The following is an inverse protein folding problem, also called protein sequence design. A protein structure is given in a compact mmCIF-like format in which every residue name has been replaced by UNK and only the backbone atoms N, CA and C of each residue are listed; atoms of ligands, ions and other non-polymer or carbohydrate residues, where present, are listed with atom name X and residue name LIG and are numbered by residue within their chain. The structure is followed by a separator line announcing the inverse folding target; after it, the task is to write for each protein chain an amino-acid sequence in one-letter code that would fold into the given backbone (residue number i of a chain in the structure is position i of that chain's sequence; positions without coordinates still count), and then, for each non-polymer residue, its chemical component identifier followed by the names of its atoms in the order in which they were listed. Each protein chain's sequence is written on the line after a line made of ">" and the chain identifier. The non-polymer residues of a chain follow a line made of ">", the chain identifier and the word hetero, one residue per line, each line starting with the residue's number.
data_IF_490983024021
#
_entry.id   IF_490983024021
#
_cell.length_a   1.000
_cell.length_b   1.000
_cell.length_c   1.000
_cell.angle_alpha   90.00
_cell.angle_beta   90.00
_cell.angle_gamma   90.00
#
_symmetry.space_group_name_H-M   'P 1'
#
loop_
_entity.id
_entity.type
_entity.pdbx_description
1 polymer ?
#
# COMPACT_ATOMS: atom_id res chain seq x y z
N UNK A 1 -16.50 -48.50 0.15
CA UNK A 1 -17.28 -47.08 -0.35
C UNK A 1 -16.25 -45.47 -0.28
N UNK A 2 -15.73 -46.28 0.95
CA UNK A 2 -14.65 -44.40 1.30
C UNK A 2 -13.80 -44.78 -0.08
N UNK A 3 -13.19 -45.37 -0.82
CA UNK A 3 -12.61 -44.48 -1.98
C UNK A 3 -13.51 -43.70 -3.18
N UNK A 4 -14.30 -43.67 -3.36
CA UNK A 4 -15.60 -43.38 -4.25
C UNK A 4 -15.98 -42.01 -3.75
N UNK A 5 -16.40 -41.78 -2.42
CA UNK A 5 -16.69 -40.47 -1.72
C UNK A 5 -15.63 -39.89 -1.25
N UNK A 6 -14.49 -40.03 -1.19
CA UNK A 6 -12.90 -39.45 -1.31
C UNK A 6 -12.77 -38.55 -2.32
N UNK A 7 -13.12 -39.37 -3.47
CA UNK A 7 -13.15 -38.65 -5.44
C UNK A 7 -14.05 -37.59 -5.02
N UNK A 8 -15.08 -37.86 -4.64
CA UNK A 8 -16.49 -36.60 -5.00
C UNK A 8 -16.01 -35.35 -3.95
N UNK A 9 -15.61 -35.94 -2.18
CA UNK A 9 -15.22 -34.86 -1.20
C UNK A 9 -13.95 -33.85 -1.66
N UNK A 10 -12.72 -34.26 -2.83
CA UNK A 10 -11.85 -34.05 -3.27
C UNK A 10 -12.14 -33.13 -4.72
N UNK A 11 -13.21 -33.49 -5.68
CA UNK A 11 -13.61 -32.65 -6.74
C UNK A 11 -14.75 -31.52 -6.20
N UNK A 12 -15.49 -31.52 -5.12
CA UNK A 12 -16.02 -30.51 -4.38
C UNK A 12 -15.15 -29.61 -3.69
N UNK A 13 -14.41 -29.92 -2.90
CA UNK A 13 -13.13 -29.14 -2.73
C UNK A 13 -12.29 -28.26 -3.18
N UNK A 14 -11.79 -28.66 -4.57
CA UNK A 14 -10.89 -28.35 -5.80
C UNK A 14 -12.34 -27.22 -6.08
N UNK A 15 -13.18 -27.74 -6.78
CA UNK A 15 -14.38 -26.48 -7.35
C UNK A 15 -14.86 -25.13 -6.18
N UNK A 16 -14.91 -25.91 -5.11
CA UNK A 16 -15.29 -24.68 -3.92
C UNK A 16 -13.92 -23.63 -3.75
N UNK A 17 -12.69 -23.98 -3.79
CA UNK A 17 -11.46 -23.17 -3.74
C UNK A 17 -11.43 -22.39 -5.06
N UNK A 18 -11.76 -23.11 -6.48
CA UNK A 18 -11.65 -22.17 -7.39
C UNK A 18 -12.76 -21.36 -7.50
N UNK A 19 -13.50 -21.60 -7.09
CA UNK A 19 -14.79 -20.70 -7.31
C UNK A 19 -14.36 -19.06 -6.14
N UNK A 20 -13.80 -19.56 -5.21
CA UNK A 20 -13.43 -18.38 -4.14
C UNK A 20 -12.33 -17.83 -4.61
N UNK A 21 -11.90 -18.66 -5.58
CA UNK A 21 -10.11 -17.68 -6.08
C UNK A 21 -11.09 -16.90 -7.05
N UNK A 22 -11.64 -16.92 -8.05
CA UNK A 22 -12.66 -15.89 -8.90
C UNK A 22 -13.08 -15.23 -8.68
N UNK A 23 -13.71 -15.52 -7.48
CA UNK A 23 -14.99 -14.57 -7.23
C UNK A 23 -14.08 -13.73 -5.82
N UNK A 24 -13.69 -13.59 -4.94
CA UNK A 24 -12.67 -13.28 -4.36
C UNK A 24 -11.29 -13.07 -4.25
N UNK A 25 -10.27 -12.51 -5.40
CA UNK A 25 -9.50 -12.51 -5.52
C UNK A 25 -8.40 -11.95 -4.45
N UNK A 26 -9.32 -11.30 -4.00
CA UNK A 26 -8.39 -10.22 -2.79
C UNK A 26 -8.18 -11.08 -1.95
N UNK A 27 -9.17 -11.83 -1.37
CA UNK A 27 -9.16 -12.75 -0.06
C UNK A 27 -7.94 -13.45 -0.04
N UNK A 28 -7.97 -14.46 -1.54
CA UNK A 28 -7.30 -14.91 -1.59
C UNK A 28 -5.34 -14.41 -1.48
N UNK A 29 -5.28 -13.31 -2.52
CA UNK A 29 -4.29 -12.95 -3.08
C UNK A 29 -3.92 -11.77 -1.47
N UNK A 30 -3.57 -12.45 -0.44
CA UNK A 30 -3.72 -11.38 0.69
C UNK A 30 -1.94 -11.15 0.66
N UNK A 31 -1.91 -9.84 -0.25
CA UNK A 31 -1.06 -9.10 -0.93
C UNK A 31 -1.16 -7.90 -1.12
N UNK A 32 -2.01 -7.04 -1.54
CA UNK A 32 -2.47 -5.64 -1.44
C UNK A 32 -2.97 -4.97 0.08
N UNK A 33 -2.67 -4.60 0.89
CA UNK A 33 -2.71 -3.80 1.79
C UNK A 33 -2.85 -2.31 0.46
N UNK A 34 -4.02 -2.20 1.28
CA UNK A 34 -4.53 -0.77 0.80
C UNK A 34 -3.38 0.07 1.29
N UNK A 35 -2.37 0.52 1.18
CA UNK A 35 -1.68 1.84 1.27
C UNK A 35 -2.57 2.90 1.32
N UNK A 36 -3.24 3.61 2.47
CA UNK A 36 -4.02 4.80 2.66
C UNK A 36 -3.38 5.93 2.05
N UNK A 37 -3.29 6.51 0.91
CA UNK A 37 -2.38 7.68 0.07
C UNK A 37 -2.64 8.90 1.06
N UNK A 38 -3.63 8.75 1.70
CA UNK A 38 -3.74 10.31 2.91
C UNK A 38 -2.59 10.08 4.04
N UNK A 39 -2.73 8.87 4.91
CA UNK A 39 -1.60 8.72 5.97
C UNK A 39 -0.31 9.11 5.63
N UNK A 40 0.00 8.70 4.33
CA UNK A 40 1.69 8.96 3.33
C UNK A 40 1.65 10.68 3.02
N UNK A 41 0.67 11.25 2.72
CA UNK A 41 0.52 12.60 2.58
C UNK A 41 0.65 13.45 3.67
N UNK A 42 0.05 13.64 4.37
CA UNK A 42 0.68 14.33 5.38
C UNK A 42 1.95 14.12 6.49
N UNK A 43 2.20 12.84 6.26
CA UNK A 43 3.54 12.33 6.64
C UNK A 43 4.56 12.85 5.77
N UNK A 44 4.44 12.72 4.45
CA UNK A 44 5.78 13.52 3.34
C UNK A 44 5.85 14.79 3.21
N UNK A 45 3.93 15.76 3.83
CA UNK A 45 3.98 17.20 4.41
C UNK A 45 4.78 18.25 5.55
N UNK A 46 4.91 16.97 6.48
CA UNK A 46 6.07 17.10 7.54
C UNK A 46 7.04 16.76 7.17
N UNK A 47 7.60 15.89 6.32
CA UNK A 47 8.88 16.05 6.15
C UNK A 47 9.79 16.91 5.28
N UNK A 48 8.63 17.65 4.46
CA UNK A 48 8.72 18.54 3.60
C UNK A 48 9.39 20.13 4.21
N UNK A 49 8.57 19.77 5.31
CA UNK A 49 8.53 20.95 6.30
C UNK A 49 10.10 20.92 6.84
N UNK A 50 10.41 20.01 7.73
CA UNK A 50 11.45 19.65 8.61
C UNK A 50 12.61 19.82 7.78
N UNK A 51 12.36 19.62 6.15
CA UNK A 51 13.72 19.93 5.51
C UNK A 51 13.73 21.16 4.90
N UNK A 52 12.79 22.03 5.05
CA UNK A 52 12.64 22.99 4.42
C UNK A 52 13.41 24.04 5.55
N UNK A 53 12.83 24.14 6.70
CA UNK A 53 13.22 24.76 7.74
C UNK A 53 14.74 24.00 7.69
N UNK A 54 15.14 23.20 7.74
CA UNK A 54 16.83 23.11 8.26
C UNK A 54 17.39 23.76 6.70
N UNK A 55 17.22 23.54 5.56
CA UNK A 55 17.66 24.42 4.42
C UNK A 55 17.57 25.46 4.57
N UNK A 56 16.63 26.26 5.16
CA UNK A 56 16.95 27.93 5.42
C UNK A 56 17.50 28.35 6.76
N UNK A 57 17.97 27.14 8.04
CA UNK A 57 18.70 27.53 8.85
C UNK A 57 20.26 27.67 8.88
N UNK A 58 20.18 26.51 8.05
CA UNK A 58 21.84 25.78 7.77
C UNK A 58 22.30 26.86 6.14
N UNK A 59 21.69 27.23 5.84
CA UNK A 59 22.46 28.48 4.62
C UNK A 59 22.94 29.67 5.39
N UNK A 60 24.07 29.51 5.34
CA UNK A 60 25.15 31.04 5.16
C UNK A 60 24.48 32.45 5.06
N UNK A 61 23.76 32.64 4.05
CA UNK A 61 23.05 33.64 3.46
C UNK A 61 21.34 33.07 3.68
N UNK A 62 20.38 33.89 4.31
CA UNK A 62 19.54 33.21 4.30
C UNK A 62 18.37 33.52 3.04
N UNK A 63 17.92 32.35 2.53
CA UNK A 63 17.65 32.22 1.53
C UNK A 63 16.09 32.94 0.86
N UNK A 64 15.28 33.17 -0.37
CA UNK A 64 14.00 33.56 -0.53
C UNK A 64 13.55 32.43 -0.37
N UNK A 65 12.73 32.27 0.83
CA UNK A 65 11.62 31.14 1.03
C UNK A 65 10.68 31.02 -0.05
N UNK A 66 10.28 32.11 -0.74
CA UNK A 66 9.65 31.73 -1.90
C UNK A 66 9.98 30.85 -3.20
N UNK A 67 11.22 31.41 -3.57
CA UNK A 67 11.89 30.69 -4.48
C UNK A 67 12.55 29.24 -3.93
N UNK A 68 12.80 28.94 -2.96
CA UNK A 68 12.85 27.40 -2.32
C UNK A 68 11.75 26.83 -2.46
N UNK A 69 10.64 27.40 -2.27
CA UNK A 69 9.22 26.49 -2.59
C UNK A 69 9.10 26.50 -3.94
N UNK A 70 8.98 27.68 -4.99
CA UNK A 70 8.96 27.34 -6.39
C UNK A 70 9.70 25.91 -7.14
N UNK A 71 10.71 26.03 -6.49
CA UNK A 71 11.93 25.02 -6.61
C UNK A 71 11.66 23.72 -6.63
N UNK A 72 10.73 23.53 -5.87
CA UNK A 72 10.27 22.12 -5.12
C UNK A 72 9.54 20.97 -5.94
#
# INVERSE_FOLDING_TARGET
>A
MMRKTSVILLSAATGAALTLFVTQPRAVLMGSSARAATSDTYRQLNLFGDVFERVRSDYVEKPDDSKLVESA
#
